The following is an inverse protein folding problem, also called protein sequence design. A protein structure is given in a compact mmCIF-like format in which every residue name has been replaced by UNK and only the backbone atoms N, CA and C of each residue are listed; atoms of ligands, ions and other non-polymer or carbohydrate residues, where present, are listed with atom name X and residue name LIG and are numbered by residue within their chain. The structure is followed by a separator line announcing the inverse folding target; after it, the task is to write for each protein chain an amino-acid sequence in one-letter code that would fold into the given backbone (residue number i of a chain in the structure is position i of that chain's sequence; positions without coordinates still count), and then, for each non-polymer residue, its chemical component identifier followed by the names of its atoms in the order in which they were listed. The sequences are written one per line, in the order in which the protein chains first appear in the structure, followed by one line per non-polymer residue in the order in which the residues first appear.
data_IF_364483649223
#
_entry.id   IF_364483649223
#
_cell.length_a   1.000
_cell.length_b   1.000
_cell.length_c   1.000
_cell.angle_alpha   90.00
_cell.angle_beta   90.00
_cell.angle_gamma   90.00
#
_symmetry.space_group_name_H-M   'P 1'
#
loop_
_entity.id
_entity.type
_entity.pdbx_description
1 polymer ?
#
# COMPACT_ATOMS: atom_id res chain seq x y z
N UNK A 1 -8.46 -5.64 0.99
CA UNK A 1 -8.86 -4.99 2.18
C UNK A 1 -7.85 -4.11 2.78
N UNK A 2 -8.28 -3.00 3.40
CA UNK A 2 -7.81 -1.81 3.41
C UNK A 2 -7.79 -1.83 5.25
N UNK A 3 -6.66 -1.64 6.23
CA UNK A 3 -6.82 -1.67 7.52
C UNK A 3 -6.08 -0.89 8.58
N UNK A 4 -6.52 -0.43 9.63
CA UNK A 4 -5.79 0.59 10.14
C UNK A 4 -5.19 -0.50 11.55
N UNK A 5 -3.60 -0.24 11.56
CA UNK A 5 -3.25 -0.39 12.98
C UNK A 5 -2.50 0.90 13.76
N UNK A 6 -3.14 0.59 14.46
CA UNK A 6 -3.47 1.73 15.83
C UNK A 6 -3.20 3.17 15.37
N UNK A 7 -2.67 4.05 15.19
CA UNK A 7 -2.68 5.57 14.39
C UNK A 7 -2.37 5.49 13.06
N UNK A 8 -1.85 4.67 12.47
CA UNK A 8 -1.60 4.15 11.06
C UNK A 8 -2.56 3.69 10.26
N UNK A 9 -2.74 4.42 9.35
CA UNK A 9 -3.98 4.36 8.56
C UNK A 9 -3.45 4.48 7.30
N UNK A 10 -4.03 3.96 6.11
CA UNK A 10 -3.90 4.15 4.42
C UNK A 10 -4.35 5.13 4.04
N UNK A 11 -4.08 6.25 3.33
CA UNK A 11 -4.25 7.24 2.77
C UNK A 11 -4.19 7.21 1.35
N UNK A 12 -5.56 7.51 0.81
CA UNK A 12 -6.13 7.76 -0.42
C UNK A 12 -5.88 8.62 -1.50
N UNK A 13 -5.14 9.32 -2.14
CA UNK A 13 -5.51 10.57 -2.93
C UNK A 13 -5.54 10.13 -4.30
N UNK A 14 -7.10 10.05 -4.97
CA UNK A 14 -7.26 10.09 -6.17
C UNK A 14 -8.13 8.96 -6.14
N UNK A 15 -7.88 8.59 -7.21
CA UNK A 15 -8.84 6.72 -7.46
C UNK A 15 -7.42 5.92 -7.92
N UNK A 16 -7.56 5.22 -6.86
CA UNK A 16 -7.01 3.77 -6.54
C UNK A 16 -8.01 2.57 -6.84
N UNK A 17 -7.34 1.00 -7.45
CA UNK A 17 -8.30 0.49 -7.32
C UNK A 17 -7.38 -0.44 -7.13
N UNK A 18 -8.08 -1.00 -5.47
CA UNK A 18 -7.55 -2.13 -4.67
C UNK A 18 -8.91 -3.52 -4.74
N UNK A 19 -7.95 -4.64 -5.27
CA UNK A 19 -8.92 -5.46 -5.58
C UNK A 19 -9.19 -6.37 -4.02
N UNK A 20 -10.49 -6.65 -3.71
CA UNK A 20 -10.89 -7.28 -2.75
C UNK A 20 -9.94 -8.44 -1.89
N UNK A 21 -9.46 -9.13 -2.77
CA UNK A 21 -8.14 -9.82 -2.12
C UNK A 21 -6.72 -9.38 -1.41
N UNK A 22 -6.68 -8.15 -1.95
CA UNK A 22 -5.71 -7.21 -1.42
C UNK A 22 -5.73 -6.95 0.09
N UNK A 23 -4.47 -6.71 0.72
CA UNK A 23 -4.33 -6.36 1.72
C UNK A 23 -3.30 -5.15 1.79
N UNK A 24 -4.08 -3.71 2.24
CA UNK A 24 -3.26 -2.60 2.23
C UNK A 24 -3.19 -2.65 4.04
N UNK A 25 -2.40 -1.96 4.33
CA UNK A 25 -2.27 -2.10 6.01
C UNK A 25 -1.21 -1.32 6.43
N UNK A 26 -2.27 -0.24 7.11
CA UNK A 26 -0.88 0.56 8.58
C UNK A 26 -0.62 1.81 7.57
N UNK A 27 0.86 2.23 7.99
CA UNK A 27 1.02 3.34 7.32
C UNK A 27 1.48 3.24 5.65
N UNK A 28 0.13 3.04 4.49
CA UNK A 28 0.65 3.43 3.09
C UNK A 28 0.15 4.69 2.73
N UNK A 29 0.57 4.91 2.38
CA UNK A 29 0.06 5.91 0.82
C UNK A 29 -0.16 6.18 -0.46
N UNK A 30 -1.32 5.93 -1.00
CA UNK A 30 -1.42 5.64 -2.42
C UNK A 30 -2.08 6.58 -3.32
N UNK A 31 -1.34 7.13 -4.10
CA UNK A 31 -1.43 8.48 -5.33
C UNK A 31 -1.98 7.59 -6.34
N UNK A 32 -2.61 8.63 -6.73
CA UNK A 32 -4.06 8.67 -8.39
C UNK A 32 -3.39 7.93 -9.74
N UNK A 33 -3.84 6.97 -9.77
CA UNK A 33 -4.22 5.59 -10.75
C UNK A 33 -3.07 4.35 -10.24
N UNK A 34 -3.09 3.95 -9.09
CA UNK A 34 -2.58 3.17 -8.20
C UNK A 34 -3.29 1.77 -8.02
N UNK A 35 -2.99 0.94 -8.47
CA UNK A 35 -3.62 -0.33 -8.89
C UNK A 35 -2.89 -1.82 -8.23
N UNK A 36 -3.91 -1.89 -7.10
CA UNK A 36 -3.15 -2.77 -6.03
C UNK A 36 -4.46 -4.47 -6.73
N UNK A 37 -3.29 -5.32 -6.87
CA UNK A 37 -4.43 -6.57 -7.22
C UNK A 37 -4.20 -7.89 -6.75
N UNK A 38 -4.97 -8.95 -7.41
CA UNK A 38 -4.93 -10.04 -6.31
C UNK A 38 -4.63 -10.19 -5.32
N UNK A 39 -4.67 -10.65 -4.03
CA UNK A 39 -3.49 -11.18 -2.70
C UNK A 39 -2.31 -10.60 -3.03
N UNK A 40 -2.47 -9.44 -3.43
CA UNK A 40 -0.77 -8.26 -3.46
C UNK A 40 -1.33 -7.63 -1.71
N UNK A 41 -0.11 -8.19 -1.15
CA UNK A 41 -0.04 -7.22 0.48
C UNK A 41 0.90 -6.15 0.63
N UNK A 42 0.54 -4.96 1.08
CA UNK A 42 1.50 -3.84 1.10
C UNK A 42 1.45 -3.50 2.97
N UNK A 43 2.38 -3.83 3.46
CA UNK A 43 2.23 -3.72 5.23
C UNK A 43 3.00 -2.49 5.04
N UNK A 44 2.63 -1.17 5.71
CA UNK A 44 3.55 -0.21 6.47
C UNK A 44 2.93 0.03 7.90
N UNK A 45 3.89 -1.27 8.48
CA UNK A 45 3.30 -1.62 9.91
C UNK A 45 4.65 -1.06 10.66
N UNK A 46 5.96 -1.05 10.06
CA UNK A 46 6.65 -0.73 10.77
C UNK A 46 7.33 0.32 9.74
N UNK A 47 7.33 0.85 8.91
CA UNK A 47 7.72 2.18 8.81
C UNK A 47 6.57 2.25 7.07
N UNK A 48 6.87 3.78 6.81
CA UNK A 48 5.73 4.40 5.72
C UNK A 48 6.01 3.92 4.46
N UNK A 49 5.30 3.44 3.85
CA UNK A 49 5.07 2.91 2.26
C UNK A 49 4.77 4.09 1.09
N UNK A 50 4.81 4.65 0.33
CA UNK A 50 4.57 5.05 -0.57
C UNK A 50 4.21 4.87 -2.05
N UNK A 51 2.82 4.46 -2.42
CA UNK A 51 3.34 4.24 -4.20
C UNK A 51 2.44 5.48 -4.50
N UNK A 52 3.47 5.78 -5.45
CA UNK A 52 3.86 7.12 -6.49
C UNK A 52 2.22 6.37 -7.39
N UNK A 53 2.32 7.85 -8.27
CA UNK A 53 0.92 7.74 -8.72
C UNK A 53 0.64 6.71 -10.15
N UNK A 54 -0.10 5.96 -11.12
CA UNK A 54 0.22 5.35 -11.76
C UNK A 54 0.99 3.84 -11.53
N UNK A 55 1.17 3.49 -10.08
CA UNK A 55 2.05 2.06 -10.37
C UNK A 55 1.15 1.23 -9.81
N UNK A 56 1.79 0.18 -10.31
CA UNK A 56 1.04 -1.49 -10.62
C UNK A 56 1.31 -2.04 -9.34
N UNK A 57 0.92 -2.90 -8.29
CA UNK A 57 1.40 -3.83 -7.26
C UNK A 57 0.29 -5.14 -8.10
N UNK A 58 1.57 -5.96 -8.32
CA UNK A 58 0.66 -7.16 -9.18
C UNK A 58 0.21 -8.53 -8.52
N UNK A 59 -0.54 -9.74 -8.51
CA UNK A 59 -0.72 -10.12 -8.00
C UNK A 59 0.43 -10.74 -7.10
N UNK A 60 -0.25 -11.29 -6.21
CA UNK A 60 0.39 -11.97 -5.23
C UNK A 60 2.02 -11.27 -4.75
N UNK A 61 1.87 -9.57 -5.15
CA UNK A 61 2.99 -9.20 -4.82
C UNK A 61 3.24 -8.56 -2.99
N UNK A 62 4.51 -8.46 -2.73
CA UNK A 62 4.63 -8.04 -0.70
C UNK A 62 4.92 -6.86 -1.08
N UNK A 63 4.54 -5.99 -0.39
CA UNK A 63 5.90 -4.75 -0.25
C UNK A 63 5.78 -4.11 1.37
N UNK A 64 6.77 -4.49 1.99
CA UNK A 64 6.99 -4.24 3.51
C UNK A 64 8.21 -3.68 3.40
N UNK A 65 8.50 -2.96 4.31
CA UNK A 65 9.62 -2.28 5.04
C UNK A 65 10.19 -2.67 6.52
N UNK A 66 11.04 -2.43 6.60
CA UNK A 66 11.93 -2.95 8.06
C UNK A 66 12.21 -1.61 8.70
N UNK A 67 12.41 -1.66 10.05
CA UNK A 67 12.77 -0.28 11.12
C UNK A 67 13.63 0.73 10.52
N UNK A 68 13.46 2.05 10.18
CA UNK A 68 14.01 2.73 9.93
C UNK A 68 14.42 2.75 8.62
N UNK A 69 13.96 2.36 7.83
CA UNK A 69 13.49 2.22 5.95
C UNK A 69 12.34 2.54 5.16
N UNK A 70 12.25 3.35 4.59
CA UNK A 70 10.70 3.39 4.09
C UNK A 70 11.02 3.46 3.06
N UNK A 71 10.15 2.84 2.06
CA UNK A 71 9.83 2.23 0.78
C UNK A 71 8.78 3.64 -0.04
N UNK A 72 9.79 3.88 -1.67
CA UNK A 72 8.84 4.28 -2.28
C UNK A 72 8.48 3.06 -3.43
N UNK A 73 7.51 3.23 -3.90
CA UNK A 73 7.26 2.88 -5.56
C UNK A 73 7.03 3.50 -6.26
N UNK A 74 7.71 3.90 -7.83
CA UNK A 74 6.85 4.98 -8.62
C UNK A 74 6.71 4.59 -9.24
#
# INVERSE_FOLDING_TARGET
MIYQLGDRKPKISGEVFVAESADVIGDVELHDGVNVWFGAVIRGDVEKITIGKNSNIQDNATVHTDFGLTCTVG
#
